data_IF_837869938399
#
_entry.id   IF_837869938399
#
_cell.length_a   1.000
_cell.length_b   1.000
_cell.length_c   1.000
_cell.angle_alpha   90.00
_cell.angle_beta   90.00
_cell.angle_gamma   90.00
#
_symmetry.space_group_name_H-M   'P 1'
#
loop_
_entity.id
_entity.type
_entity.pdbx_description
1 polymer ?
#
# COMPACT_ATOMS: atom_id res chain seq x y z
N UNK A 1 7.07 -16.39 33.45
CA UNK A 1 6.59 -15.51 33.16
C UNK A 1 6.73 -15.79 31.24
N UNK A 2 8.34 -16.00 31.05
CA UNK A 2 8.74 -15.59 29.64
C UNK A 2 7.75 -16.75 29.23
N UNK A 3 7.97 -18.11 29.67
CA UNK A 3 7.07 -19.05 28.51
C UNK A 3 5.77 -19.02 28.18
N UNK A 4 5.08 -18.05 29.69
CA UNK A 4 3.68 -18.19 29.02
C UNK A 4 3.37 -16.94 27.79
N UNK A 5 4.44 -15.96 27.97
CA UNK A 5 4.31 -14.95 26.58
C UNK A 5 4.92 -15.79 25.24
N UNK A 6 6.16 -16.84 25.37
CA UNK A 6 6.67 -17.49 24.51
C UNK A 6 4.92 -18.29 23.97
N UNK A 7 4.26 -19.16 24.64
CA UNK A 7 3.12 -19.77 24.53
C UNK A 7 2.13 -18.92 23.64
N UNK A 8 1.85 -18.03 24.14
CA UNK A 8 1.01 -16.49 23.62
C UNK A 8 1.29 -16.48 22.13
N UNK A 9 2.47 -16.00 21.84
CA UNK A 9 3.21 -15.52 20.35
C UNK A 9 3.34 -16.79 19.90
N UNK A 10 3.49 -17.87 20.33
CA UNK A 10 3.20 -19.62 19.20
C UNK A 10 1.81 -19.78 18.86
N UNK A 11 1.02 -19.23 19.82
CA UNK A 11 -0.47 -19.71 19.37
C UNK A 11 -0.79 -18.89 18.54
N UNK A 12 -0.67 -17.06 18.65
CA UNK A 12 -1.00 -16.38 18.51
C UNK A 12 -0.49 -16.68 16.45
N UNK A 13 0.25 -16.92 16.57
CA UNK A 13 1.29 -16.86 15.64
C UNK A 13 0.64 -18.50 14.35
N UNK A 14 0.01 -19.20 15.19
CA UNK A 14 -0.13 -20.36 14.35
C UNK A 14 -1.86 -19.49 13.89
N UNK A 15 -2.83 -19.22 14.70
CA UNK A 15 -3.88 -18.39 14.26
C UNK A 15 -3.83 -17.52 13.19
N UNK A 16 -3.00 -16.93 13.15
CA UNK A 16 -2.11 -15.87 11.93
C UNK A 16 -1.95 -16.42 10.48
N UNK A 17 -1.48 -18.00 10.56
CA UNK A 17 -1.16 -18.72 9.44
C UNK A 17 -2.34 -19.24 9.25
N UNK A 18 -3.33 -19.71 9.85
CA UNK A 18 -4.42 -20.46 9.58
C UNK A 18 -5.27 -19.80 9.01
N UNK A 19 -5.67 -18.33 9.04
CA UNK A 19 -6.48 -17.23 8.87
C UNK A 19 -5.83 -17.40 7.36
N UNK A 20 -4.51 -17.03 7.42
CA UNK A 20 -3.87 -16.66 6.01
C UNK A 20 -4.12 -17.61 4.98
N UNK A 21 -4.25 -19.40 5.41
CA UNK A 21 -4.52 -20.05 4.84
C UNK A 21 -5.86 -19.99 3.87
N UNK A 22 -6.76 -20.06 5.15
CA UNK A 22 -8.32 -19.49 4.49
C UNK A 22 -8.43 -18.68 3.54
N UNK A 23 -7.92 -17.01 4.10
CA UNK A 23 -8.38 -15.94 3.47
C UNK A 23 -7.56 -15.60 2.40
N UNK A 24 -6.48 -16.44 1.82
CA UNK A 24 -5.69 -15.88 0.94
C UNK A 24 -5.01 -14.26 1.31
N UNK A 25 -4.71 -14.12 2.55
CA UNK A 25 -4.26 -12.49 2.99
C UNK A 25 -3.30 -12.26 2.17
N UNK A 26 -1.89 -13.55 2.26
CA UNK A 26 -0.43 -13.13 1.27
C UNK A 26 -0.38 -12.69 -0.13
N UNK A 27 -1.52 -13.07 -0.54
CA UNK A 27 -1.54 -13.37 -1.75
C UNK A 27 -2.17 -11.70 -2.29
N UNK A 28 -3.45 -11.52 -1.48
CA UNK A 28 -3.96 -10.26 -1.52
C UNK A 28 -2.84 -8.92 -1.71
N UNK A 29 -2.70 -8.95 -0.19
CA UNK A 29 -1.27 -8.34 -0.06
C UNK A 29 -0.34 -7.62 -0.67
N UNK A 30 0.46 -8.59 -1.48
CA UNK A 30 0.93 -8.32 -2.60
C UNK A 30 0.57 -7.55 -3.79
N UNK A 31 -0.17 -7.92 -3.88
CA UNK A 31 -1.50 -7.18 -4.84
C UNK A 31 -1.63 -5.97 -4.32
N UNK A 32 -2.24 -5.36 -3.40
CA UNK A 32 -2.09 -4.20 -2.78
C UNK A 32 -1.43 -3.43 -2.66
N UNK A 33 -0.03 -4.06 -2.11
CA UNK A 33 1.47 -3.14 -1.98
C UNK A 33 1.53 -2.95 -3.92
N UNK A 34 1.68 -3.55 -4.34
CA UNK A 34 1.75 -2.91 -6.02
C UNK A 34 0.82 -1.99 -6.47
N UNK A 35 -0.76 -2.22 -6.45
CA UNK A 35 -1.21 -1.26 -7.02
C UNK A 35 -1.50 -0.23 -6.41
N UNK A 36 -1.39 0.28 -5.13
CA UNK A 36 -1.37 1.27 -4.17
C UNK A 36 -0.34 2.34 -3.75
N UNK A 37 0.72 0.75 -3.88
CA UNK A 37 2.10 2.02 -3.73
C UNK A 37 2.50 2.69 -5.03
N UNK A 38 1.80 2.45 -5.94
CA UNK A 38 2.62 2.59 -7.16
C UNK A 38 1.33 4.14 -7.35
N UNK A 39 0.28 3.64 -6.87
CA UNK A 39 -0.73 4.90 -7.15
C UNK A 39 -0.24 6.31 -6.35
N UNK A 40 0.25 5.73 -5.08
CA UNK A 40 1.18 6.76 -3.96
C UNK A 40 2.23 7.72 -4.96
N UNK A 41 3.40 6.79 -5.48
CA UNK A 41 4.25 7.12 -6.07
C UNK A 41 3.82 8.30 -7.51
N UNK A 42 2.98 7.86 -8.18
CA UNK A 42 2.28 8.59 -9.30
C UNK A 42 1.71 10.26 -8.41
N UNK A 43 0.82 9.84 -7.70
CA UNK A 43 0.26 11.15 -6.95
C UNK A 43 1.26 11.84 -6.64
N UNK A 44 2.11 11.75 -5.92
CA UNK A 44 3.24 12.45 -5.29
C UNK A 44 4.24 13.37 -6.40
N UNK A 45 4.37 12.19 -7.39
CA UNK A 45 5.29 13.01 -8.72
C UNK A 45 4.21 14.06 -9.45
N UNK A 46 2.55 13.70 -9.50
CA UNK A 46 2.18 14.90 -9.69
C UNK A 46 2.41 16.04 -8.89
N UNK A 47 2.19 16.23 -7.59
CA UNK A 47 2.23 17.05 -6.60
C UNK A 47 3.80 18.09 -6.72
N UNK A 48 4.61 17.22 -6.96
CA UNK A 48 6.13 17.83 -7.07
C UNK A 48 5.88 18.24 -8.10
N UNK A 49 5.29 17.76 -9.26
CA UNK A 49 5.79 18.66 -10.59
C UNK A 49 4.79 19.96 -10.74
N UNK A 50 3.24 20.07 -9.87
CA UNK A 50 2.63 21.09 -9.50
C UNK A 50 3.71 22.18 -9.12
N UNK A 51 4.15 21.79 -8.05
CA UNK A 51 4.60 22.74 -6.76
C UNK A 51 5.81 23.01 -8.20
N UNK A 52 6.46 22.63 -8.86
CA UNK A 52 7.74 22.77 -9.47
C UNK A 52 7.38 24.24 -10.23
N UNK A 53 6.26 23.54 -11.10
CA UNK A 53 5.65 24.57 -12.50
C UNK A 53 5.28 26.10 -11.88
N UNK A 54 4.50 26.31 -10.43
CA UNK A 54 4.31 27.21 -10.02
C UNK A 54 5.46 27.93 -9.31
N UNK A 55 6.28 27.37 -9.40
CA UNK A 55 7.53 28.08 -8.76
C UNK A 55 7.68 27.95 -7.17
N UNK A 56 7.40 27.04 -6.60
CA UNK A 56 7.16 26.76 -5.14
C UNK A 56 8.82 26.86 -4.69
N UNK A 57 9.03 28.01 -4.33
CA UNK A 57 10.13 28.15 -3.83
C UNK A 57 10.53 27.84 -2.19
N UNK A 58 9.49 27.83 -1.71
CA UNK A 58 9.39 27.12 -0.12
C UNK A 58 9.08 25.71 0.09
N UNK A 59 10.34 25.07 0.73
CA UNK A 59 10.16 23.60 0.37
C UNK A 59 9.06 23.62 2.20
N UNK A 60 8.89 24.05 2.84
CA UNK A 60 7.54 23.80 3.89
C UNK A 60 6.63 23.72 3.30
N UNK A 61 6.15 24.71 2.24
CA UNK A 61 4.45 24.55 1.17
C UNK A 61 4.85 23.15 0.63
N UNK A 62 5.81 23.02 0.30
CA UNK A 62 5.80 21.39 -0.73
C UNK A 62 5.75 20.14 0.29
N UNK A 63 6.20 20.67 1.91
CA UNK A 63 5.75 19.59 2.83
C UNK A 63 4.75 19.14 3.18
N UNK A 64 3.80 20.75 3.43
CA UNK A 64 2.59 20.42 3.72
C UNK A 64 1.36 20.10 2.95
N UNK A 65 1.22 20.38 1.17
CA UNK A 65 1.18 20.13 0.22
C UNK A 65 1.00 18.32 0.15
N UNK A 66 2.57 17.51 0.13
CA UNK A 66 2.36 16.63 0.05
C UNK A 66 2.05 15.37 1.23
N UNK A 67 2.45 16.57 2.61
CA UNK A 67 1.84 15.49 3.37
C UNK A 67 -0.04 15.26 3.91
N UNK A 68 -0.83 16.09 3.21
CA UNK A 68 -1.73 16.49 3.13
C UNK A 68 -2.49 15.30 2.00
N UNK A 69 -1.45 15.08 1.35
CA UNK A 69 -2.13 14.47 -0.03
C UNK A 69 -1.82 12.80 0.42
N UNK A 70 -0.57 12.82 1.27
CA UNK A 70 0.01 10.96 1.74
C UNK A 70 -0.85 11.01 2.45
N UNK A 71 -1.48 12.01 3.89
CA UNK A 71 -2.42 11.40 4.95
C UNK A 71 -3.84 11.13 3.97
N UNK A 72 -4.29 11.81 2.88
CA UNK A 72 -5.15 11.67 2.35
C UNK A 72 -5.34 10.39 1.78
N UNK A 73 -4.72 9.97 0.99
CA UNK A 73 -4.29 8.82 0.27
C UNK A 73 -4.68 7.65 1.48
N UNK A 74 -3.89 7.60 2.36
CA UNK A 74 -3.66 6.68 3.89
C UNK A 74 -5.35 6.41 4.21
N UNK A 75 -5.91 7.25 4.13
CA UNK A 75 -7.16 7.65 5.12
C UNK A 75 -8.03 6.90 4.25
N UNK A 76 -8.09 7.46 2.82
CA UNK A 76 -9.08 6.97 1.72
C UNK A 76 -9.03 5.66 1.40
N UNK A 77 -7.50 5.09 1.66
CA UNK A 77 -7.29 3.56 1.15
C UNK A 77 -7.75 2.89 1.78
N UNK A 78 -7.66 3.22 3.18
CA UNK A 78 -7.62 2.43 4.42
C UNK A 78 -9.31 2.02 4.65
N UNK A 79 -10.32 3.03 4.52
CA UNK A 79 -11.81 3.05 4.35
C UNK A 79 -12.15 2.67 3.21
N UNK A 80 -12.14 3.05 1.84
CA UNK A 80 -12.47 2.34 0.88
C UNK A 80 -12.04 0.50 1.15
N UNK A 81 -10.87 0.47 1.36
CA UNK A 81 -10.87 -0.96 1.35
C UNK A 81 -11.53 -1.86 2.17
N UNK A 82 -11.67 -1.02 3.70
CA UNK A 82 -12.43 -2.18 4.28
C UNK A 82 -13.56 -2.03 4.02
N UNK A 83 -14.29 -1.20 3.12
CA UNK A 83 -15.26 -1.28 3.18
C UNK A 83 -15.63 -2.48 1.98
N UNK A 84 -15.16 -2.08 0.74
CA UNK A 84 -14.97 -3.38 0.12
C UNK A 84 -14.86 -4.49 0.29
N UNK A 85 -13.50 -4.92 1.28
CA UNK A 85 -13.24 -6.36 1.57
C UNK A 85 -14.14 -6.87 2.53
N UNK A 86 -14.39 -6.22 3.16
CA UNK A 86 -16.34 -6.52 4.22
C UNK A 86 -16.91 -7.05 3.41
N UNK A 87 -17.56 -6.11 2.15
CA UNK A 87 -18.75 -6.38 1.53
C UNK A 87 -18.31 -8.10 0.76
N UNK A 88 -17.42 -7.91 0.22
CA UNK A 88 -16.88 -9.12 -0.38
C UNK A 88 -16.85 -10.47 -0.09
N UNK A 89 -16.21 -10.18 1.59
CA UNK A 89 -15.83 -11.19 2.42
C UNK A 89 -17.44 -11.96 3.12
N UNK A 90 -18.41 -10.61 3.04
CA UNK A 90 -20.05 -11.06 3.75
C UNK A 90 -20.26 -12.24 2.49
N UNK A 91 -20.36 -11.46 1.56
CA UNK A 91 -21.04 -12.25 0.33
C UNK A 91 -20.33 -13.83 0.55
N UNK A 92 -19.06 -14.06 0.20
CA UNK A 92 -17.93 -15.14 0.51
C UNK A 92 -18.38 -15.98 1.60
N UNK A 93 -19.40 -15.48 2.53
CA UNK A 93 -19.51 -16.39 3.49
C UNK A 93 -21.22 -16.65 2.99
N UNK A 94 -21.92 -15.67 2.58
CA UNK A 94 -23.59 -15.68 2.34
C UNK A 94 -23.59 -17.43 1.40
N UNK A 95 -22.35 -17.19 0.11
CA UNK A 95 -22.41 -18.08 -0.88
C UNK A 95 -22.04 -19.60 0.07
N UNK A 96 -21.20 -19.76 0.79
CA UNK A 96 -20.83 -20.82 1.38
C UNK A 96 -21.58 -21.69 2.34
N UNK A 97 -22.77 -20.50 3.16
CA UNK A 97 -23.60 -20.67 4.13
C UNK A 97 -25.00 -22.00 2.76
N UNK A 98 -25.37 -21.14 2.36
CA UNK A 98 -26.00 -21.51 1.10
C UNK A 98 -25.92 -22.61 0.75
N UNK A 99 -24.20 -23.12 0.20
CA UNK A 99 -23.88 -24.14 -0.40
C UNK A 99 -23.81 -25.07 0.57
N UNK A 100 -23.43 -25.35 1.71
CA UNK A 100 -23.62 -26.31 2.85
C UNK A 100 -24.32 -26.35 3.62
N UNK A 101 -25.61 -25.43 4.01
CA UNK A 101 -26.75 -25.38 4.39
C UNK A 101 -26.45 -25.19 5.80
N UNK A 102 -25.67 -24.30 6.63
CA UNK A 102 -25.12 -24.41 7.61
C UNK A 102 -24.85 -22.82 7.76
N UNK A 103 -25.07 -22.59 8.66
CA UNK A 103 -24.94 -21.05 9.53
C UNK A 103 -23.41 -21.09 10.23
N UNK A 104 -22.51 -20.12 9.26
CA UNK A 104 -20.83 -20.06 9.32
C UNK A 104 -20.58 -18.96 10.36
N UNK A 105 -21.67 -18.08 10.99
CA UNK A 105 -21.55 -16.80 11.97
C UNK A 105 -20.60 -17.64 13.60
N UNK A 106 -19.69 -16.90 13.32
CA UNK A 106 -19.16 -16.96 14.87
C UNK A 106 -17.86 -18.45 14.68
N UNK A 107 -17.88 -19.00 13.62
CA UNK A 107 -17.15 -19.95 12.98
C UNK A 107 -15.49 -19.30 12.42
N UNK A 108 -14.28 -20.39 12.72
CA UNK A 108 -13.02 -20.23 12.44
C UNK A 108 -12.99 -19.36 10.91
N UNK A 109 -14.19 -19.96 9.93
CA UNK A 109 -14.02 -19.08 8.78
C UNK A 109 -14.37 -17.71 8.81
N UNK A 110 -15.67 -17.44 9.63
CA UNK A 110 -16.30 -15.94 9.52
C UNK A 110 -15.09 -15.15 10.38
N UNK A 111 -14.32 -15.27 11.53
CA UNK A 111 -13.25 -15.08 11.72
C UNK A 111 -11.85 -14.38 10.89
N UNK A 112 -11.81 -15.40 10.35
CA UNK A 112 -10.65 -15.40 9.19
C UNK A 112 -10.67 -14.63 8.42
N UNK A 113 -12.21 -14.38 7.52
CA UNK A 113 -12.82 -13.20 6.92
C UNK A 113 -12.55 -11.82 7.06
N UNK A 114 -13.20 -11.59 8.81
CA UNK A 114 -13.12 -10.43 9.20
C UNK A 114 -11.89 -9.83 9.64
N UNK A 115 -10.90 -11.08 9.83
CA UNK A 115 -9.67 -10.92 10.19
C UNK A 115 -8.77 -9.91 8.88
N UNK A 116 -8.99 -10.36 8.00
CA UNK A 116 -8.67 -10.17 6.15
C UNK A 116 -8.89 -8.88 6.31
N UNK A 117 -9.93 -8.59 6.35
CA UNK A 117 -10.77 -7.25 5.30
C UNK A 117 -9.92 -6.19 6.45
N UNK A 118 -9.79 -6.34 7.97
CA UNK A 118 -8.75 -5.26 8.29
C UNK A 118 -7.03 -5.18 7.97
N UNK A 119 -6.63 -6.31 7.94
CA UNK A 119 -5.54 -6.19 7.20
C UNK A 119 -5.02 -5.91 6.01
N UNK A 120 -5.75 -6.02 5.25
CA UNK A 120 -5.77 -5.95 3.61
C UNK A 120 -6.45 -4.31 3.63
N UNK A 121 -7.39 -4.02 4.38
CA UNK A 121 -7.59 -2.40 4.16
C UNK A 121 -6.57 -1.98 4.95
N UNK A 122 -5.53 -1.96 6.02
CA UNK A 122 -4.82 -0.95 6.52
C UNK A 122 -3.88 -1.36 5.60
N UNK A 123 -3.44 -2.60 4.60
CA UNK A 123 -2.01 -2.67 3.55
C UNK A 123 -2.11 -1.30 2.48
N UNK A 124 -3.84 -1.70 2.24
CA UNK A 124 -4.00 -1.26 1.09
C UNK A 124 -3.55 0.72 1.40
N UNK A 125 -4.34 1.10 2.92
CA UNK A 125 -3.87 3.08 2.89
C UNK A 125 -2.87 3.01 3.22
N UNK A 126 -1.57 2.04 3.85
CA UNK A 126 -0.27 2.05 4.10
C UNK A 126 0.32 2.06 2.94
N UNK A 127 0.40 1.43 2.35
CA UNK A 127 1.01 1.19 0.90
C UNK A 127 0.74 2.39 0.24
N UNK A 128 -0.09 3.36 -0.22
CA UNK A 128 0.11 4.51 -0.82
C UNK A 128 0.24 5.55 -0.01
N UNK A 129 0.35 5.79 1.47
CA UNK A 129 0.84 6.81 1.98
C UNK A 129 2.26 6.81 1.99
N UNK A 130 2.69 5.88 2.75
CA UNK A 130 4.39 4.68 2.77
C UNK A 130 5.00 5.50 1.26
N UNK A 131 4.74 5.26 0.29
CA UNK A 131 5.36 5.40 -0.84
C UNK A 131 4.88 6.48 -1.50
N UNK A 132 4.40 7.27 -1.10
CA UNK A 132 4.07 8.85 -1.54
C UNK A 132 4.79 9.97 -0.48
N UNK A 133 5.36 9.13 1.01
CA UNK A 133 6.42 9.99 1.59
C UNK A 133 7.75 10.03 1.86
N UNK A 134 7.91 8.77 0.63
CA UNK A 134 9.58 8.75 0.41
C UNK A 134 10.17 10.15 -0.15
N UNK A 135 9.05 10.10 -1.40
CA UNK A 135 9.53 11.58 -2.60
C UNK A 135 10.01 12.53 -1.80
N UNK A 136 9.01 12.79 -0.26
CA UNK A 136 9.14 13.78 0.03
C UNK A 136 10.06 13.50 0.86
N UNK A 137 11.05 12.99 1.12
CA UNK A 137 12.19 13.26 2.32
C UNK A 137 13.54 14.20 2.33
N UNK A 138 13.89 14.47 1.01
CA UNK A 138 14.53 15.58 0.44
C UNK A 138 14.70 16.70 0.84
N UNK A 139 12.94 17.18 0.76
CA UNK A 139 12.29 18.81 1.37
C UNK A 139 12.36 18.80 2.84
N UNK A 140 12.43 17.68 3.66
CA UNK A 140 12.87 17.64 5.08
C UNK A 140 14.03 18.48 5.40
N UNK A 141 14.90 18.32 4.63
CA UNK A 141 16.19 18.86 4.50
C UNK A 141 16.19 19.86 4.01
N UNK A 142 15.30 20.56 3.27
CA UNK A 142 15.50 21.92 2.52
C UNK A 142 15.68 22.78 2.92
N UNK A 143 15.87 23.42 4.68
CA UNK A 143 17.02 24.13 5.27
C UNK A 143 18.07 24.32 4.91
N UNK A 144 18.78 22.89 4.33
CA UNK A 144 20.36 23.24 4.25
C UNK A 144 20.74 22.22 2.92
N UNK A 145 19.60 22.29 1.84
CA UNK A 145 19.68 22.12 0.53
C UNK A 145 18.96 23.13 -0.31
N UNK A 146 19.85 23.59 -1.62
CA UNK A 146 18.88 24.36 -2.50
C UNK A 146 17.74 23.55 -3.21
N UNK A 147 16.25 24.25 -2.75
CA UNK A 147 14.98 23.43 -3.50
C UNK A 147 15.45 22.88 -4.89
N UNK A 148 15.49 23.36 -5.71
CA UNK A 148 16.04 22.68 -7.01
C UNK A 148 16.67 21.19 -6.61
N UNK A 149 17.65 21.41 -5.88
CA UNK A 149 17.98 20.06 -5.63
C UNK A 149 17.38 18.65 -4.34
N UNK A 150 16.28 19.98 -4.11
CA UNK A 150 15.31 18.89 -3.52
C UNK A 150 14.29 18.06 -4.38
N UNK A 151 13.89 18.98 -5.53
CA UNK A 151 13.24 18.15 -6.50
C UNK A 151 13.32 17.42 -7.70
N UNK A 152 14.66 17.16 -7.65
CA UNK A 152 15.39 16.71 -8.41
C UNK A 152 15.84 15.23 -7.46
N UNK A 153 15.96 15.39 -6.07
CA UNK A 153 16.37 14.34 -5.62
C UNK A 153 14.67 13.48 -5.32
N UNK A 154 13.34 14.06 -5.04
CA UNK A 154 12.53 13.55 -4.95
C UNK A 154 12.15 12.67 -6.17
N UNK A 155 12.33 13.52 -7.22
CA UNK A 155 12.18 13.15 -8.61
C UNK A 155 12.74 11.51 -8.58
N UNK A 156 14.00 11.93 -8.78
CA UNK A 156 14.64 10.41 -8.44
C UNK A 156 13.86 9.19 -7.52
N UNK A 157 13.89 9.68 -6.34
CA UNK A 157 13.72 8.84 -5.56
C UNK A 157 12.26 8.22 -6.19
N UNK A 158 11.26 9.08 -6.88
CA UNK A 158 10.30 8.56 -7.06
C UNK A 158 10.34 7.69 -8.14
N UNK A 159 11.30 7.96 -9.07
CA UNK A 159 11.60 6.80 -10.47
C UNK A 159 12.21 5.42 -9.86
N UNK A 160 12.94 5.46 -8.56
CA UNK A 160 13.36 4.41 -7.90
C UNK A 160 12.38 3.29 -7.65
N UNK A 161 11.32 3.69 -6.97
CA UNK A 161 10.50 3.13 -6.15
C UNK A 161 10.18 2.73 -7.63
N UNK A 162 9.12 3.38 -8.59
CA UNK A 162 8.83 2.73 -10.02
C UNK A 162 9.19 1.58 -10.77
N UNK A 163 10.57 1.71 -10.67
CA UNK A 163 11.43 0.80 -10.81
C UNK A 163 11.96 -1.01 -9.77
N UNK A 164 11.50 -0.18 -8.78
CA UNK A 164 11.10 -1.37 -7.71
C UNK A 164 9.46 -2.04 -8.11
N UNK A 165 8.52 -1.57 -8.01
CA UNK A 165 7.18 -1.43 -8.24
C UNK A 165 7.44 -2.85 -9.65
N UNK A 166 8.29 -2.13 -10.92
CA UNK A 166 8.47 -2.90 -11.93
C UNK A 166 9.09 -4.14 -11.75
N UNK A 167 9.90 -4.45 -10.77
CA UNK A 167 10.95 -5.58 -10.87
C UNK A 167 9.86 -6.33 -10.07
N UNK A 168 9.36 -5.81 -8.68
CA UNK A 168 8.11 -6.48 -8.03
C UNK A 168 7.31 -7.03 -8.47
N UNK A 169 6.26 -6.67 -10.07
CA UNK A 169 5.80 -7.49 -10.45
C UNK A 169 6.06 -8.15 -11.70
N UNK A 170 7.33 -7.65 -11.90
CA UNK A 170 7.80 -8.66 -12.96
C UNK A 170 8.03 -10.08 -12.33
N UNK A 171 8.51 -10.09 -10.98
CA UNK A 171 9.35 -11.44 -10.42
C UNK A 171 7.52 -12.34 -9.72
N UNK A 172 6.65 -11.28 -10.06
CA UNK A 172 4.91 -11.83 -9.36
C UNK A 172 4.82 -12.79 -10.33
N UNK A 173 4.55 -11.88 -11.56
CA UNK A 173 4.07 -12.53 -12.71
C UNK A 173 4.86 -13.50 -13.73
N UNK A 174 5.98 -13.60 -13.52
CA UNK A 174 7.23 -14.67 -14.35
C UNK A 174 7.21 -13.89 -15.59
N UNK A 175 7.01 -12.37 -15.59
CA UNK A 175 7.42 -11.84 -17.40
C UNK A 175 8.87 -11.24 -17.19
N UNK A 176 9.31 -10.98 -18.54
CA UNK A 176 10.61 -10.43 -18.53
C UNK A 176 10.40 -8.95 -17.96
N UNK A 177 11.10 -9.02 -17.11
CA UNK A 177 11.50 -8.00 -15.57
C UNK A 177 11.82 -6.62 -16.33
N UNK A 178 12.30 -6.81 -18.00
CA UNK A 178 12.54 -5.40 -18.43
C UNK A 178 11.22 -4.77 -19.24
N UNK A 179 10.72 -5.82 -19.50
CA UNK A 179 9.23 -4.99 -19.99
C UNK A 179 8.48 -4.16 -18.67
N UNK A 180 7.88 -4.92 -17.45
CA UNK A 180 7.62 -4.81 -16.32
C UNK A 180 7.88 -3.55 -15.98
N UNK A 181 9.99 -3.15 -15.38
CA UNK A 181 10.05 -2.22 -15.11
C UNK A 181 9.65 -0.72 -16.00
N UNK A 182 10.12 -1.05 -17.64
CA UNK A 182 9.82 0.15 -18.71
C UNK A 182 7.85 0.16 -18.91
N UNK A 183 7.22 -0.54 -18.55
CA UNK A 183 5.89 0.08 -18.39
C UNK A 183 5.72 0.83 -16.81
N UNK A 184 6.21 0.47 -15.82
CA UNK A 184 5.99 0.92 -15.18
C UNK A 184 7.07 3.16 -14.54
N UNK A 185 7.89 2.82 -15.29
CA UNK A 185 8.43 4.27 -16.23
C UNK A 185 7.97 4.79 -16.84
N UNK A 186 7.36 4.21 -17.79
CA UNK A 186 6.33 4.77 -18.49
C UNK A 186 5.35 5.40 -18.00
N UNK A 187 4.60 4.88 -17.15
CA UNK A 187 3.31 5.16 -16.76
C UNK A 187 3.40 6.56 -15.84
N UNK A 188 4.91 7.02 -15.33
CA UNK A 188 5.28 7.54 -14.33
C UNK A 188 5.69 9.01 -15.03
N UNK A 189 6.14 8.55 -16.39
CA UNK A 189 6.85 10.26 -17.47
C UNK A 189 5.75 10.00 -17.91
N UNK A 190 3.85 9.82 -17.86
CA UNK A 190 2.93 10.33 -18.45
C UNK A 190 2.07 11.40 -17.89
N UNK A 191 2.45 10.93 -15.81
CA UNK A 191 1.95 11.94 -15.09
C UNK A 191 2.67 13.60 -15.27
#
# INVERSE_FOLDING_TARGET
>A
MFDNIKKKIKDYTQTVKTYNKIANITQITRRYIAINGFDGVITIIGVLIGNFVIGAADYKHVIIAGSAVCISLSVSGVWSAYNSESAERTKEIQELEKSTLHVLNGTVISRAQSFASIILAAVNGLSSGVTALIPLIPFFFGSHIPISTCYYAGASLAFLILIGFGIFLGKISNRNLLISIIKMVLAGLFC
#
